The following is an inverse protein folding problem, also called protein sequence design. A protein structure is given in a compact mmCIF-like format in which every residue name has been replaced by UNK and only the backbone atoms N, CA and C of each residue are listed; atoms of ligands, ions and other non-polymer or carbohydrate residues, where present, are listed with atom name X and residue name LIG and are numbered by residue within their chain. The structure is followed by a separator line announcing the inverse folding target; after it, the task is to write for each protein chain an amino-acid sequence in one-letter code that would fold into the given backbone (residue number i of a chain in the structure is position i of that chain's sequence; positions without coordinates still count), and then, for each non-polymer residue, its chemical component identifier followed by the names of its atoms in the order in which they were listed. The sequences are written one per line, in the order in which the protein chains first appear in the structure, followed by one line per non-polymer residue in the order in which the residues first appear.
data_IF_334269986925
#
_entry.id   IF_334269986925
#
_cell.length_a   1.000
_cell.length_b   1.000
_cell.length_c   1.000
_cell.angle_alpha   90.00
_cell.angle_beta   90.00
_cell.angle_gamma   90.00
#
_symmetry.space_group_name_H-M   'P 1'
#
loop_
_entity.id
_entity.type
_entity.pdbx_description
1 polymer ?
#
# COMPACT_ATOMS: atom_id res chain seq x y z
N UNK A 1 -11.89 -7.59 12.90
CA UNK A 1 -11.35 -7.07 11.99
C UNK A 1 -9.98 -7.81 13.29
N UNK A 2 -9.51 -8.42 12.41
CA UNK A 2 -7.60 -8.67 13.71
C UNK A 2 -6.88 -7.76 13.43
N UNK A 3 -6.02 -7.30 14.53
CA UNK A 3 -5.03 -5.87 14.06
C UNK A 3 -4.28 -6.13 12.66
N UNK A 4 -3.65 -7.28 12.59
CA UNK A 4 -2.76 -7.58 11.26
C UNK A 4 -3.49 -6.83 10.28
N UNK A 5 -4.84 -7.27 10.29
CA UNK A 5 -5.65 -7.11 8.45
C UNK A 5 -6.09 -5.47 8.97
N UNK A 6 -6.23 -4.99 10.05
CA UNK A 6 -6.44 -3.42 10.29
C UNK A 6 -5.50 -2.82 10.00
N UNK A 7 -4.33 -2.97 10.14
CA UNK A 7 -2.85 -2.28 9.72
C UNK A 7 -2.80 -2.45 8.42
N UNK A 8 -2.42 -3.61 7.88
CA UNK A 8 -2.34 -4.11 6.46
C UNK A 8 -3.62 -2.86 5.32
N UNK A 9 -4.82 -2.37 6.00
CA UNK A 9 -6.24 -1.77 5.52
C UNK A 9 -4.88 -0.41 5.68
N UNK A 10 -4.60 0.21 6.78
CA UNK A 10 -3.93 1.61 7.30
C UNK A 10 -2.55 1.48 6.12
N UNK A 11 -1.80 0.79 6.19
CA UNK A 11 -0.71 0.72 5.13
C UNK A 11 -1.27 1.26 3.99
N UNK A 12 -2.23 -0.09 3.57
CA UNK A 12 -2.59 -0.20 1.76
C UNK A 12 -3.22 1.59 1.55
N UNK A 13 -4.18 2.06 2.54
CA UNK A 13 -4.72 3.66 2.41
C UNK A 13 -3.73 4.53 2.22
N UNK A 14 -2.59 4.53 3.56
CA UNK A 14 -1.63 5.57 3.53
C UNK A 14 -0.78 5.46 2.51
N UNK A 15 -0.24 4.24 1.90
CA UNK A 15 0.33 4.21 0.67
C UNK A 15 0.16 4.77 -0.43
N UNK A 16 -1.27 4.17 -0.45
CA UNK A 16 -1.86 4.81 -1.66
C UNK A 16 -2.11 6.48 -1.73
N UNK A 17 -2.30 7.33 -0.86
CA UNK A 17 -2.44 8.45 -0.64
C UNK A 17 -1.24 9.00 -1.32
N UNK A 18 0.12 8.41 -0.03
CA UNK A 18 1.75 9.05 -0.82
C UNK A 18 1.72 8.82 -1.81
N UNK A 19 1.49 7.47 -2.73
CA UNK A 19 2.01 7.38 -3.99
C UNK A 19 1.21 8.14 -4.73
N UNK A 20 -0.15 8.54 -4.94
CA UNK A 20 -0.95 8.99 -5.65
C UNK A 20 -0.62 11.30 -5.40
N UNK A 21 -0.23 11.47 -4.45
CA UNK A 21 0.23 12.34 -3.65
C UNK A 21 2.11 13.05 -4.07
N UNK A 22 2.62 11.69 -4.53
CA UNK A 22 4.16 11.97 -4.61
C UNK A 22 4.78 13.26 -6.13
N UNK A 23 3.88 12.95 -7.05
CA UNK A 23 4.45 13.90 -8.33
C UNK A 23 4.00 15.39 -7.59
N UNK A 24 3.22 15.79 -6.73
CA UNK A 24 2.79 17.17 -6.06
C UNK A 24 3.69 17.64 -5.42
N UNK A 25 4.45 16.59 -4.76
CA UNK A 25 5.24 17.18 -3.23
C UNK A 25 6.93 16.33 -3.69
N UNK A 26 7.35 16.00 -4.51
CA UNK A 26 8.51 15.43 -4.83
C UNK A 26 8.65 15.79 -6.09
N UNK A 27 9.91 15.90 -6.71
CA UNK A 27 10.96 15.79 -8.32
C UNK A 27 12.09 14.81 -7.86
N UNK A 28 12.35 14.92 -9.54
CA UNK A 28 13.50 13.93 -9.66
C UNK A 28 13.70 12.46 -9.26
N UNK A 29 14.76 12.24 -8.96
CA UNK A 29 14.93 11.09 -8.49
C UNK A 29 14.90 10.06 -7.37
N UNK A 30 14.48 11.70 -5.89
CA UNK A 30 13.48 11.21 -4.63
C UNK A 30 12.06 11.25 -5.41
N UNK A 31 11.35 12.50 -5.88
CA UNK A 31 10.07 11.60 -6.56
C UNK A 31 9.97 9.88 -7.43
N UNK A 32 11.15 9.34 -7.97
CA UNK A 32 10.78 7.92 -8.53
C UNK A 32 10.99 7.14 -7.71
N UNK A 33 12.00 7.07 -6.50
CA UNK A 33 12.18 6.29 -5.25
C UNK A 33 10.90 6.20 -4.72
N UNK A 34 10.42 7.42 -3.92
CA UNK A 34 9.51 7.52 -3.15
C UNK A 34 8.24 7.08 -4.16
N UNK A 35 7.78 6.94 -5.25
CA UNK A 35 6.54 6.45 -6.10
C UNK A 35 6.58 4.71 -6.32
N UNK A 36 8.29 4.18 -6.41
CA UNK A 36 8.42 2.99 -6.38
C UNK A 36 8.31 2.29 -5.02
N UNK A 37 8.73 2.64 -4.24
CA UNK A 37 8.39 2.42 -2.99
C UNK A 37 7.36 2.11 -2.29
N UNK A 38 6.43 3.01 -2.19
CA UNK A 38 5.02 3.26 -2.11
C UNK A 38 3.89 2.55 -2.60
N UNK A 39 4.08 2.42 -4.36
CA UNK A 39 4.10 2.12 -4.99
C UNK A 39 3.98 0.24 -4.82
N UNK A 40 4.94 -0.01 -4.26
CA UNK A 40 5.58 -1.80 -4.06
C UNK A 40 4.43 -2.52 -2.83
N UNK A 41 4.60 -1.05 -1.96
CA UNK A 41 3.39 -1.23 -0.42
C UNK A 41 2.24 -0.90 -0.74
N UNK A 42 1.52 -0.12 -1.61
CA UNK A 42 0.35 -0.70 -2.15
C UNK A 42 0.09 -1.93 -2.82
N UNK A 43 0.68 -2.51 -3.35
CA UNK A 43 0.46 -4.21 -3.98
C UNK A 43 0.76 -4.91 -3.20
N UNK A 44 1.94 -5.20 -2.51
CA UNK A 44 1.77 -6.09 -1.29
C UNK A 44 0.61 -6.36 -0.26
N UNK A 45 0.61 -5.04 0.19
CA UNK A 45 -0.67 -4.73 1.59
C UNK A 45 -1.91 -5.09 0.66
N UNK A 46 -2.25 -4.98 -0.72
CA UNK A 46 -3.44 -5.61 -1.65
C UNK A 46 -3.46 -6.49 -1.52
N UNK A 47 -2.44 -7.55 -2.39
CA UNK A 47 -2.31 -8.97 -2.57
C UNK A 47 -2.00 -9.76 -1.20
N UNK A 48 -1.93 -9.51 0.08
CA UNK A 48 -1.76 -9.81 1.31
C UNK A 48 -3.64 -10.37 1.90
N UNK A 49 -4.14 -8.68 1.67
CA UNK A 49 -5.22 -8.85 2.19
C UNK A 49 -6.43 -9.63 1.06
N UNK A 50 -6.04 -9.72 -0.03
CA UNK A 50 -6.87 -10.74 -1.23
C UNK A 50 -6.26 -12.19 -0.65
N UNK A 51 -5.30 -12.64 -0.40
CA UNK A 51 -5.17 -13.97 0.13
C UNK A 51 -6.35 -14.18 1.81
N UNK A 52 -5.96 -13.56 2.44
CA UNK A 52 -6.35 -13.26 3.35
C UNK A 52 -7.86 -13.26 3.29
N UNK A 53 -8.28 -13.10 2.13
CA UNK A 53 -9.49 -13.29 1.97
C UNK A 53 -10.54 -14.85 1.56
N UNK A 54 -9.42 -14.86 0.61
CA UNK A 54 -9.44 -16.22 0.45
C UNK A 54 -8.96 -17.90 1.11
N UNK A 55 -8.46 -17.22 2.01
CA UNK A 55 -8.33 -18.58 3.20
C UNK A 55 -9.44 -18.25 4.25
N UNK A 56 -10.71 -17.52 3.77
CA UNK A 56 -11.83 -17.14 5.21
C UNK A 56 -12.49 -18.18 4.39
N UNK A 57 -12.98 -18.14 2.65
CA UNK A 57 -13.64 -19.21 2.03
C UNK A 57 -13.58 -20.44 2.43
N UNK A 58 -14.44 -21.27 2.81
CA UNK A 58 -13.94 -22.50 3.48
C UNK A 58 -14.33 -23.44 2.00
#
# INVERSE_FOLDING_TARGET
MNALKAALWCVLALAAVVNAFTSLAFDGAQQVVLSVGTGTAVIASAVVLFLMRERRRP
#
